data_IF_156236627932
#
_entry.id   IF_156236627932
#
_cell.length_a   1.000
_cell.length_b   1.000
_cell.length_c   1.000
_cell.angle_alpha   90.00
_cell.angle_beta   90.00
_cell.angle_gamma   90.00
#
_symmetry.space_group_name_H-M   'P 1'
#
loop_
_entity.id
_entity.type
_entity.pdbx_description
1 polymer ?
#
# COMPACT_ATOMS: atom_id res chain seq x y z
N UNK A 1 -26.57 26.11 7.92
CA UNK A 1 -26.58 24.62 8.03
C UNK A 1 -26.73 24.35 9.60
N UNK A 2 -27.04 23.51 10.52
CA UNK A 2 -26.88 23.89 12.10
C UNK A 2 -25.33 22.98 12.40
N UNK A 3 -25.01 23.35 13.31
CA UNK A 3 -23.34 22.78 13.64
C UNK A 3 -23.11 21.64 13.91
N UNK A 4 -24.26 20.40 14.12
CA UNK A 4 -24.52 19.40 13.70
C UNK A 4 -24.29 18.70 12.11
N UNK A 5 -24.70 19.30 11.21
CA UNK A 5 -24.08 19.34 9.67
C UNK A 5 -22.83 19.34 9.45
N UNK A 6 -22.51 20.80 10.27
CA UNK A 6 -21.31 20.80 9.67
C UNK A 6 -20.07 19.89 10.43
N UNK A 7 -20.34 19.62 11.92
CA UNK A 7 -19.48 18.63 12.39
C UNK A 7 -19.53 16.91 11.50
N UNK A 8 -20.33 16.57 11.49
CA UNK A 8 -20.78 15.29 9.97
C UNK A 8 -19.74 15.53 9.07
N UNK A 9 -20.16 16.72 8.42
CA UNK A 9 -18.88 16.75 7.03
C UNK A 9 -17.71 17.20 7.33
N UNK A 10 -17.14 17.42 8.61
CA UNK A 10 -15.88 17.46 8.79
C UNK A 10 -15.12 15.91 8.91
N UNK A 11 -16.21 14.68 9.86
CA UNK A 11 -15.98 13.79 10.11
C UNK A 11 -15.87 12.79 8.39
N UNK A 12 -16.55 13.02 7.49
CA UNK A 12 -16.43 12.31 6.71
C UNK A 12 -15.45 12.60 5.58
N UNK A 13 -14.89 13.99 5.86
CA UNK A 13 -14.11 14.69 4.98
C UNK A 13 -12.52 13.62 6.01
N UNK A 14 -12.42 13.55 6.62
CA UNK A 14 -11.06 13.20 7.34
C UNK A 14 -11.47 11.65 7.22
N UNK A 15 -13.05 11.02 7.51
CA UNK A 15 -13.09 9.54 7.16
C UNK A 15 -12.67 8.77 5.78
N UNK A 16 -12.87 10.20 4.67
CA UNK A 16 -12.55 9.78 3.18
C UNK A 16 -10.81 10.08 3.06
N UNK A 17 -10.52 11.22 3.78
CA UNK A 17 -9.17 10.94 3.48
C UNK A 17 -8.49 9.89 3.75
N UNK A 18 -8.55 9.54 4.97
CA UNK A 18 -8.11 8.08 5.98
C UNK A 18 -7.96 7.13 4.93
N UNK A 19 -9.33 6.58 4.37
CA UNK A 19 -9.84 5.66 3.78
C UNK A 19 -8.64 5.66 2.47
N UNK A 20 -8.34 6.91 1.54
CA UNK A 20 -7.66 7.12 0.64
C UNK A 20 -6.65 6.72 1.00
N UNK A 21 -5.89 7.20 2.47
CA UNK A 21 -4.42 7.36 2.94
C UNK A 21 -4.00 5.12 2.93
N UNK A 22 -5.28 4.61 3.66
CA UNK A 22 -4.88 3.22 3.73
C UNK A 22 -5.24 2.20 2.20
N UNK A 23 -6.19 2.71 1.50
CA UNK A 23 -6.06 2.23 0.07
C UNK A 23 -4.99 2.71 -0.65
N UNK A 24 -4.24 3.91 -0.38
CA UNK A 24 -2.67 3.51 -1.23
C UNK A 24 -2.12 2.60 -0.43
N UNK A 25 -2.76 1.36 -1.00
CA UNK A 25 -1.95 -0.06 -1.06
C UNK A 25 -0.57 0.55 -0.25
N UNK A 26 0.02 -0.42 0.88
CA UNK A 26 0.97 -0.59 1.66
C UNK A 26 1.77 -1.32 0.96
N UNK A 27 2.25 -1.53 -0.70
CA UNK A 27 2.74 -2.70 -1.17
C UNK A 27 4.43 -2.41 -1.16
N UNK A 28 4.91 -3.07 -0.43
CA UNK A 28 6.43 -2.94 -0.78
C UNK A 28 7.27 -2.99 -1.90
N UNK A 29 7.38 -1.81 -2.82
CA UNK A 29 7.77 -1.32 -4.01
C UNK A 29 8.92 -2.50 -3.96
N UNK A 30 9.60 -3.34 -4.69
CA UNK A 30 10.84 -3.89 -5.06
C UNK A 30 10.85 -3.97 -6.80
N UNK A 31 12.67 -3.59 -6.77
CA UNK A 31 13.18 -3.77 -8.33
C UNK A 31 14.07 -4.98 -8.48
N UNK A 32 14.38 -5.28 -7.05
CA UNK A 32 14.72 -7.03 -6.87
C UNK A 32 14.57 -7.86 -5.48
N UNK A 33 14.91 -8.98 -5.47
CA UNK A 33 14.19 -9.85 -4.01
C UNK A 33 14.79 -9.09 -2.91
N UNK A 34 16.39 -8.60 -3.38
CA UNK A 34 16.91 -7.96 -2.02
C UNK A 34 16.07 -6.91 -1.37
N UNK A 35 15.25 -6.05 -1.92
CA UNK A 35 14.40 -5.14 -1.72
C UNK A 35 13.13 -5.82 -0.57
N UNK A 36 13.06 -6.94 -0.75
CA UNK A 36 12.11 -7.06 0.21
C UNK A 36 12.55 -7.86 1.83
N UNK A 37 13.26 -7.27 2.19
CA UNK A 37 14.32 -7.66 3.47
C UNK A 37 13.52 -7.04 5.09
N UNK A 38 12.62 -6.26 4.63
CA UNK A 38 12.07 -5.27 6.16
C UNK A 38 11.06 -5.48 6.07
N UNK A 39 9.98 -6.13 5.25
CA UNK A 39 8.26 -6.17 5.24
C UNK A 39 7.36 -7.19 6.35
N UNK A 40 7.84 -8.22 5.87
CA UNK A 40 6.93 -9.75 6.63
C UNK A 40 8.25 -10.67 6.99
N UNK A 41 8.10 -11.68 7.90
CA UNK A 41 8.79 -12.54 7.93
C UNK A 41 8.12 -13.62 7.20
N UNK A 42 8.17 -14.07 5.96
CA UNK A 42 7.67 -14.78 5.07
C UNK A 42 7.62 -16.55 6.17
N UNK A 43 6.55 -16.61 6.24
CA UNK A 43 6.59 -18.21 7.07
C UNK A 43 6.55 -19.44 6.28
N UNK A 44 7.98 -20.58 6.90
CA UNK A 44 8.20 -21.12 6.04
C UNK A 44 7.30 -22.32 5.55
N UNK A 45 7.18 -22.64 4.27
CA UNK A 45 8.44 -22.79 3.09
C UNK A 45 8.46 -21.48 2.63
N UNK A 46 7.86 -20.88 2.65
CA UNK A 46 7.60 -19.81 1.64
C UNK A 46 8.68 -18.51 1.66
N UNK A 47 9.54 -18.00 0.10
CA UNK A 47 10.34 -17.17 0.70
C UNK A 47 9.98 -16.13 -0.51
N UNK A 48 10.45 -15.00 0.37
CA UNK A 48 10.18 -12.97 -0.28
C UNK A 48 10.80 -13.21 -1.86
N UNK A 49 9.93 -12.74 -2.28
CA UNK A 49 10.09 -12.90 -3.92
C UNK A 49 9.26 -11.31 -4.06
N UNK A 50 10.03 -10.95 -4.99
CA UNK A 50 9.81 -9.94 -6.21
C UNK A 50 8.94 -9.75 -7.35
N UNK A 51 7.65 -9.73 -7.14
CA UNK A 51 6.97 -10.18 -8.01
C UNK A 51 6.75 -8.64 -9.02
N UNK A 52 6.99 -9.20 -10.17
CA UNK A 52 7.00 -8.06 -11.53
C UNK A 52 5.62 -8.27 -12.26
N UNK A 53 4.80 -9.14 -11.91
CA UNK A 53 3.78 -9.49 -13.29
C UNK A 53 3.07 -8.26 -13.16
N UNK A 54 2.65 -8.15 -12.24
CA UNK A 54 1.85 -6.56 -11.48
C UNK A 54 2.70 -4.98 -11.64
N UNK A 55 3.47 -4.81 -12.80
CA UNK A 55 4.14 -3.50 -12.38
C UNK A 55 3.44 -2.53 -11.95
N UNK A 56 3.67 -2.03 -10.58
CA UNK A 56 3.37 -0.69 -10.53
C UNK A 56 3.76 0.11 -11.43
N UNK A 57 3.84 1.32 -11.69
CA UNK A 57 3.80 2.35 -12.17
C UNK A 57 4.44 3.86 -11.21
N UNK A 58 5.79 3.86 -11.07
CA UNK A 58 5.94 5.07 -10.19
C UNK A 58 7.04 5.49 -10.77
N UNK A 59 7.00 7.09 -11.15
CA UNK A 59 7.75 8.31 -11.13
C UNK A 59 8.69 7.24 -12.67
N UNK A 60 7.96 6.77 -13.66
CA UNK A 60 8.32 5.96 -14.81
C UNK A 60 8.85 4.94 -15.01
N UNK A 61 9.07 4.57 -13.34
CA UNK A 61 9.95 3.40 -13.42
C UNK A 61 9.01 2.04 -13.35
N UNK A 62 8.94 0.84 -14.08
CA UNK A 62 8.40 -0.79 -13.58
C UNK A 62 9.02 -1.26 -12.69
N UNK A 63 7.96 -1.18 -11.42
CA UNK A 63 8.33 -1.78 -10.25
C UNK A 63 6.98 -2.92 -9.60
N UNK A 64 7.98 -4.12 -9.26
CA UNK A 64 7.24 -5.16 -8.47
C UNK A 64 6.53 -4.87 -7.41
N UNK A 65 6.16 -6.00 -6.60
CA UNK A 65 5.59 -5.76 -5.35
C UNK A 65 6.02 -7.45 -4.67
N UNK A 66 6.55 -7.01 -3.40
CA UNK A 66 6.93 -7.92 -2.99
C UNK A 66 6.18 -8.91 -1.98
N UNK A 67 6.02 -10.09 -2.14
CA UNK A 67 5.04 -11.34 -2.43
C UNK A 67 5.86 -12.83 -1.57
N UNK A 68 4.60 -13.17 -0.62
CA UNK A 68 5.39 -14.72 -0.05
C UNK A 68 4.89 -15.85 -1.16
N UNK A 69 5.74 -16.39 -1.87
CA UNK A 69 5.75 -17.28 -2.88
C UNK A 69 6.24 -18.63 -1.83
#
# INVERSE_FOLDING_TARGET
MSEIVKFIYLMIIFLSLFIVAMNANAFSICQNNSDCKDQEICLPPKKHWCNKIVPVMIEETMVGNCECI
#
